data_IF_690455705157
#
_entry.id   IF_690455705157
#
_cell.length_a   1.000
_cell.length_b   1.000
_cell.length_c   1.000
_cell.angle_alpha   90.00
_cell.angle_beta   90.00
_cell.angle_gamma   90.00
#
_symmetry.space_group_name_H-M   'P 1'
#
loop_
_entity.id
_entity.type
_entity.pdbx_description
1 polymer ?
#
# COMPACT_ATOMS: atom_id res chain seq x y z
N UNK A 1 10.63 2.42 6.41
CA UNK A 1 10.42 1.45 5.31
C UNK A 1 8.98 0.88 5.17
N UNK A 2 8.23 0.93 4.19
CA UNK A 2 7.09 -0.23 4.12
C UNK A 2 7.16 -0.51 2.83
N UNK A 3 7.42 -1.50 2.60
CA UNK A 3 7.32 -2.75 1.49
C UNK A 3 6.03 -2.38 0.82
N UNK A 4 6.06 -2.05 -0.36
CA UNK A 4 4.69 -1.99 -0.91
C UNK A 4 4.11 -3.15 -1.70
N UNK A 5 3.09 -3.55 -1.35
CA UNK A 5 2.74 -5.06 -1.77
C UNK A 5 3.27 -6.10 -1.59
N UNK A 6 4.69 -6.02 -0.41
CA UNK A 6 6.04 -6.41 -0.12
C UNK A 6 6.91 -6.31 -0.96
N UNK A 7 7.90 -7.33 -1.55
CA UNK A 7 8.69 -6.81 -1.77
C UNK A 7 8.78 -7.16 -3.28
N UNK A 8 8.02 -6.36 -4.34
CA UNK A 8 7.05 -6.22 -5.19
C UNK A 8 7.99 -6.50 -6.84
N UNK A 9 9.17 -5.30 -6.27
CA UNK A 9 9.72 -5.33 -7.38
C UNK A 9 10.72 -6.93 -7.39
N UNK A 10 10.89 -8.05 -6.31
CA UNK A 10 12.07 -9.24 -6.90
C UNK A 10 10.57 -10.16 -6.38
N UNK A 11 9.56 -10.37 -5.79
CA UNK A 11 8.37 -10.94 -5.85
C UNK A 11 7.27 -10.78 -6.23
N UNK A 12 6.72 -11.53 -7.09
CA UNK A 12 4.84 -11.35 -7.38
C UNK A 12 4.15 -10.63 -6.24
N UNK A 13 3.93 -9.01 -6.42
CA UNK A 13 3.30 -8.39 -5.60
C UNK A 13 2.06 -9.01 -4.40
N UNK A 14 1.51 -8.97 -3.73
CA UNK A 14 0.52 -9.28 -2.72
C UNK A 14 0.55 -10.82 -2.68
N UNK A 15 1.62 -11.64 -3.20
CA UNK A 15 1.86 -12.90 -2.09
C UNK A 15 2.27 -12.91 -1.49
N UNK A 16 2.34 -14.38 -0.38
CA UNK A 16 3.34 -14.71 0.53
C UNK A 16 4.86 -14.61 0.27
N UNK A 17 5.23 -15.01 -0.35
CA UNK A 17 6.81 -14.75 -0.91
C UNK A 17 7.08 -13.44 -0.63
N UNK A 18 6.52 -12.50 -1.31
CA UNK A 18 6.70 -10.88 -1.17
C UNK A 18 6.46 -10.04 0.03
N UNK A 19 5.62 -10.75 0.47
CA UNK A 19 5.07 -10.11 2.02
C UNK A 19 6.62 -10.51 3.24
N UNK A 20 6.85 -12.06 3.06
CA UNK A 20 7.68 -12.88 3.90
C UNK A 20 9.25 -12.54 3.46
N UNK A 21 9.16 -11.99 2.14
CA UNK A 21 11.29 -11.37 1.85
C UNK A 21 11.29 -10.32 2.15
N UNK A 22 10.15 -9.96 2.26
CA UNK A 22 9.79 -7.91 2.36
C UNK A 22 10.27 -8.18 4.26
N UNK A 23 10.30 -9.19 4.74
CA UNK A 23 10.47 -9.18 6.59
C UNK A 23 11.81 -9.63 6.33
N UNK A 24 12.50 -10.64 5.47
CA UNK A 24 13.35 -10.97 5.87
C UNK A 24 14.24 -10.07 5.40
N UNK A 25 14.65 -9.17 4.39
CA UNK A 25 15.12 -8.17 4.01
C UNK A 25 15.10 -6.95 4.94
N UNK A 26 14.24 -7.17 6.17
CA UNK A 26 14.25 -6.33 7.28
C UNK A 26 13.11 -5.20 7.09
N UNK A 27 12.43 -4.88 6.37
CA UNK A 27 11.06 -3.72 6.33
C UNK A 27 10.53 -3.44 7.33
N UNK A 28 10.60 -2.66 8.05
CA UNK A 28 9.67 -1.84 9.12
C UNK A 28 8.28 -1.65 8.91
N UNK A 29 8.02 -2.47 7.79
CA UNK A 29 6.29 -2.32 7.66
C UNK A 29 6.32 -3.43 6.09
N UNK A 30 5.13 -3.96 6.26
CA UNK A 30 3.95 -4.21 5.08
C UNK A 30 2.72 -3.30 4.37
N UNK A 31 3.03 -2.88 3.07
CA UNK A 31 1.70 -2.59 2.88
C UNK A 31 0.64 -3.14 1.55
N UNK A 32 -0.48 -3.44 1.97
CA UNK A 32 -1.25 -4.43 0.79
C UNK A 32 -2.77 -3.53 0.40
N UNK A 33 -2.98 -3.68 -0.79
CA UNK A 33 -4.28 -3.54 -1.63
C UNK A 33 -5.46 -4.88 -0.70
N UNK A 34 -6.79 -4.09 -0.27
CA UNK A 34 -7.60 -5.11 -0.31
C UNK A 34 -8.85 -5.11 -0.87
N UNK A 35 -9.33 -6.30 -1.38
CA UNK A 35 -10.61 -6.03 -2.00
C UNK A 35 -11.70 -7.12 -1.54
N UNK A 36 -13.08 -7.62 -1.75
CA UNK A 36 -13.67 -8.02 -1.81
C UNK A 36 -14.02 -9.10 -2.75
N UNK A 37 -13.91 -10.70 -2.37
CA UNK A 37 -14.18 -11.43 -3.32
C UNK A 37 -15.85 -11.53 -3.69
N UNK A 38 -16.49 -12.93 -4.32
CA UNK A 38 -17.95 -12.94 -4.75
C UNK A 38 -18.53 -13.73 -3.70
N UNK A 39 -17.72 -14.30 -2.68
CA UNK A 39 -17.86 -15.00 -0.94
C UNK A 39 -17.74 -14.10 0.14
N UNK A 40 -17.23 -12.64 -0.12
CA UNK A 40 -16.59 -11.96 0.47
C UNK A 40 -15.58 -11.85 2.02
N UNK A 41 -14.94 -13.08 1.06
CA UNK A 41 -13.44 -12.74 1.72
C UNK A 41 -12.74 -11.77 1.31
N UNK A 42 -12.12 -11.05 2.53
CA UNK A 42 -11.16 -10.03 2.18
C UNK A 42 -9.83 -10.43 1.86
N UNK A 43 -9.13 -10.24 0.33
CA UNK A 43 -7.97 -10.84 -0.61
C UNK A 43 -7.13 -9.80 -0.59
N UNK A 44 -6.09 -9.46 -0.31
CA UNK A 44 -5.22 -8.73 -1.34
C UNK A 44 -4.63 -9.26 -2.43
N UNK A 45 -5.41 -7.85 -3.19
CA UNK A 45 -5.48 -7.60 -4.62
C UNK A 45 -5.53 -6.47 -4.71
N UNK A 46 -4.78 -5.45 -5.73
CA UNK A 46 -4.46 -4.57 -6.73
C UNK A 46 -5.58 -3.94 -7.09
N UNK A 47 -5.75 -4.73 -8.41
CA UNK A 47 -6.52 -4.29 -9.57
C UNK A 47 -7.75 -4.89 -9.44
N UNK A 48 -8.71 -4.35 -10.16
CA UNK A 48 -10.23 -4.71 -9.85
C UNK A 48 -10.35 -6.21 -10.52
N UNK A 49 -9.36 -6.11 -11.31
CA UNK A 49 -9.22 -7.82 -12.41
C UNK A 49 -8.27 -9.05 -11.91
N UNK A 50 -8.07 -10.28 -12.35
CA UNK A 50 -7.16 -10.79 -12.20
C UNK A 50 -6.36 -10.81 -13.17
N UNK A 51 -6.73 -9.92 -14.20
CA UNK A 51 -5.91 -10.49 -15.90
C UNK A 51 -4.72 -9.58 -15.58
N UNK A 52 -4.18 -8.84 -14.51
CA UNK A 52 -2.55 -8.80 -15.05
C UNK A 52 -1.86 -9.52 -14.42
N UNK A 53 -2.26 -10.34 -13.03
CA UNK A 53 -1.37 -10.55 -12.19
C UNK A 53 -1.38 -12.30 -12.18
N UNK A 54 -2.22 -13.05 -12.83
CA UNK A 54 -2.33 -14.19 -12.47
C UNK A 54 -3.04 -14.69 -14.24
N UNK A 55 -3.24 -15.88 -14.40
CA UNK A 55 -3.84 -16.49 -15.75
C UNK A 55 -4.99 -16.32 -15.80
N UNK A 56 -6.05 -15.89 -14.75
CA UNK A 56 -7.69 -15.79 -14.79
C UNK A 56 -7.57 -14.66 -15.76
N UNK A 57 -9.04 -14.49 -15.59
CA UNK A 57 -10.35 -13.03 -16.04
C UNK A 57 -10.98 -13.03 -15.33
N UNK A 58 -11.20 -11.52 -15.71
CA UNK A 58 -12.40 -11.02 -15.00
C UNK A 58 -12.01 -10.54 -13.64
N UNK A 59 -13.69 -9.63 -13.13
CA UNK A 59 -13.58 -9.10 -11.50
C UNK A 59 -13.20 -10.11 -10.27
N UNK A 60 -12.27 -9.51 -9.63
CA UNK A 60 -11.82 -10.23 -8.61
C UNK A 60 -13.46 -10.10 -7.57
N UNK A 61 -14.19 -9.52 -7.52
CA UNK A 61 -15.56 -9.38 -6.96
C UNK A 61 -16.37 -10.87 -7.67
N UNK A 62 -16.18 -11.53 -8.90
CA UNK A 62 -16.56 -12.33 -8.96
C UNK A 62 -16.04 -13.88 -9.52
N UNK A 63 -14.80 -13.41 -8.26
CA UNK A 63 -14.14 -15.18 -8.05
C UNK A 63 -14.63 -15.13 -6.82
N UNK A 64 -14.85 -16.73 -6.18
CA UNK A 64 -14.50 -17.16 -4.99
C UNK A 64 -12.87 -16.94 -4.76
N UNK A 65 -12.88 -17.03 -3.49
CA UNK A 65 -11.53 -17.36 -2.63
C UNK A 65 -10.66 -18.30 -3.32
N UNK A 66 -11.55 -19.37 -3.05
CA UNK A 66 -11.19 -20.91 -3.21
C UNK A 66 -10.53 -20.87 -4.77
N UNK A 67 -11.82 -19.88 -6.17
CA UNK A 67 -11.20 -19.55 -7.49
C UNK A 67 -9.71 -19.04 -7.41
N UNK A 68 -9.40 -18.33 -6.73
CA UNK A 68 -8.44 -17.34 -6.90
C UNK A 68 -7.07 -17.83 -6.33
N UNK A 69 -7.19 -18.82 -4.93
CA UNK A 69 -6.36 -19.50 -4.76
C UNK A 69 -5.82 -20.45 -5.68
N UNK A 70 -6.41 -20.91 -6.95
CA UNK A 70 -6.61 -22.11 -7.65
C UNK A 70 -5.57 -21.45 -9.10
N UNK A 71 -5.33 -20.06 -9.27
CA UNK A 71 -4.99 -19.19 -10.11
C UNK A 71 -3.19 -18.95 -10.22
N UNK A 72 -2.32 -19.44 -11.03
CA UNK A 72 -1.32 -19.22 -11.22
C UNK A 72 -1.04 -17.55 -10.83
N UNK A 73 -0.63 -16.60 -10.11
CA UNK A 73 -0.68 -15.58 -9.64
C UNK A 73 1.41 -15.35 -9.78
N UNK A 74 2.20 -16.42 -9.94
CA UNK A 74 3.64 -16.11 -9.74
C UNK A 74 4.17 -15.71 -11.42
N UNK A 75 3.87 -17.01 -12.47
CA UNK A 75 4.57 -16.78 -13.55
C UNK A 75 4.33 -15.70 -14.32
N UNK A 76 3.57 -14.39 -14.43
CA UNK A 76 3.15 -13.15 -14.51
C UNK A 76 4.65 -12.24 -14.37
N UNK A 77 4.90 -12.43 -13.59
CA UNK A 77 6.07 -11.48 -12.48
C UNK A 77 7.56 -11.54 -13.35
N UNK A 78 8.11 -12.91 -14.12
CA UNK A 78 8.85 -12.58 -15.13
C UNK A 78 8.64 -12.37 -16.38
N UNK A 79 7.47 -12.16 -17.31
CA UNK A 79 7.34 -11.67 -18.15
C UNK A 79 7.29 -10.38 -18.17
N UNK A 80 6.80 -9.50 -16.97
CA UNK A 80 7.11 -8.17 -16.89
C UNK A 80 8.15 -7.39 -17.92
N UNK A 81 7.75 -5.82 -18.38
CA UNK A 81 8.65 -5.56 -18.82
C UNK A 81 10.17 -4.53 -17.88
N UNK A 82 11.28 -5.34 -18.26
CA UNK A 82 12.18 -5.12 -16.91
C UNK A 82 12.16 -5.82 -15.90
N UNK A 83 11.87 -6.96 -15.75
CA UNK A 83 12.53 -8.63 -15.35
C UNK A 83 13.57 -8.53 -14.80
N UNK A 84 14.31 -8.74 -13.88
CA UNK A 84 15.47 -9.32 -13.68
C UNK A 84 15.46 -11.04 -13.98
N UNK A 85 16.87 -11.14 -14.90
CA UNK A 85 16.45 -12.54 -15.56
C UNK A 85 16.90 -13.53 -14.21
N UNK A 86 17.06 -13.33 -13.55
CA UNK A 86 17.39 -13.97 -11.64
C UNK A 86 16.03 -14.38 -11.06
N UNK A 87 14.86 -13.50 -11.76
CA UNK A 87 13.62 -13.74 -11.05
C UNK A 87 13.12 -15.05 -11.19
N UNK A 88 12.86 -16.02 -10.01
CA UNK A 88 12.91 -17.17 -10.33
C UNK A 88 11.42 -17.43 -10.37
N UNK A 89 10.68 -18.27 -11.81
CA UNK A 89 9.50 -18.50 -11.79
C UNK A 89 8.60 -18.77 -11.03
N UNK A 90 9.20 -19.93 -10.06
CA UNK A 90 8.51 -20.17 -8.37
C UNK A 90 9.31 -19.53 -6.81
N UNK A 91 8.75 -19.37 -5.78
CA UNK A 91 9.14 -18.67 -5.14
C UNK A 91 9.48 -19.94 -4.41
N UNK A 92 10.87 -19.31 -3.45
CA UNK A 92 11.57 -20.46 -2.42
C UNK A 92 10.79 -21.26 -1.62
N UNK A 93 11.02 -22.29 -1.72
CA UNK A 93 9.91 -23.57 -1.07
C UNK A 93 9.57 -23.37 0.68
N UNK A 94 10.74 -21.94 0.91
CA UNK A 94 10.64 -21.83 2.13
C UNK A 94 9.97 -20.61 2.65
N UNK A 95 9.00 -20.49 1.55
CA UNK A 95 7.93 -19.23 1.22
C UNK A 95 6.47 -19.65 0.85
N UNK A 96 6.70 -20.72 1.34
CA UNK A 96 5.20 -21.47 0.55
C UNK A 96 5.41 -22.31 -0.62
N UNK A 97 3.73 -23.20 -0.82
CA UNK A 97 3.83 -23.80 -2.30
C UNK A 97 3.30 -22.35 -3.09
N UNK A 98 3.14 -22.84 -4.70
CA UNK A 98 1.90 -22.41 -5.07
C UNK A 98 0.56 -21.68 -4.93
N UNK A 99 -0.12 -23.04 -4.26
CA UNK A 99 -1.44 -22.52 -3.76
C UNK A 99 -1.57 -21.56 -2.73
N UNK A 100 -0.38 -21.76 -2.29
CA UNK A 100 -0.33 -20.95 -0.92
C UNK A 100 -0.15 -19.03 -1.69
N UNK A 101 0.28 -18.63 -2.06
CA UNK A 101 0.63 -17.25 -2.91
C UNK A 101 -0.46 -16.43 -2.31
N UNK A 102 -1.82 -16.56 -2.64
CA UNK A 102 -2.94 -15.48 -2.77
C UNK A 102 -2.98 -15.61 -0.94
N UNK A 103 -3.07 -14.52 -0.73
CA UNK A 103 -3.53 -14.10 0.95
C UNK A 103 -4.78 -13.79 1.06
N UNK A 104 -5.25 -13.11 2.24
CA UNK A 104 -6.34 -12.88 2.58
C UNK A 104 -5.87 -12.15 3.53
N UNK A 105 -6.56 -10.97 3.73
CA UNK A 105 -6.33 -10.12 5.30
C UNK A 105 -6.21 -10.53 6.43
N UNK A 106 -6.67 -12.03 7.25
CA UNK A 106 -6.49 -12.51 7.77
C UNK A 106 -4.95 -13.50 7.50
N UNK A 107 -4.72 -14.13 6.81
CA UNK A 107 -3.51 -14.74 6.27
C UNK A 107 -2.56 -13.83 6.11
N UNK A 108 -2.52 -12.49 5.97
CA UNK A 108 -1.46 -11.27 6.43
C UNK A 108 -1.36 -11.13 7.62
N UNK A 109 -2.59 -10.67 8.27
CA UNK A 109 -2.54 -10.24 9.66
C UNK A 109 -1.56 -11.40 10.60
N UNK A 110 -1.62 -12.34 10.44
CA UNK A 110 -0.96 -13.53 10.86
C UNK A 110 0.33 -13.78 10.11
N UNK A 111 0.73 -13.34 9.53
CA UNK A 111 1.95 -13.13 9.02
C UNK A 111 2.84 -11.60 10.17
N UNK A 112 1.99 -10.71 9.80
CA UNK A 112 2.72 -9.57 10.16
C UNK A 112 2.83 -9.61 11.89
N UNK A 113 1.57 -10.38 12.73
CA UNK A 113 1.30 -11.00 14.08
C UNK A 113 3.29 -11.98 14.65
N UNK A 114 3.27 -12.53 13.77
CA UNK A 114 4.52 -13.29 13.82
C UNK A 114 5.87 -12.79 13.80
N UNK A 115 6.08 -11.64 13.36
CA UNK A 115 6.97 -11.16 12.93
C UNK A 115 7.98 -10.60 14.65
N UNK A 116 9.14 -10.88 15.21
CA UNK A 116 9.53 -10.98 16.00
C UNK A 116 9.98 -8.93 16.45
N UNK A 117 9.87 -8.56 16.43
CA UNK A 117 9.87 -6.81 16.23
C UNK A 117 8.74 -5.83 15.44
N UNK A 118 8.84 -4.98 16.47
CA UNK A 118 7.71 -4.16 15.81
C UNK A 118 7.36 -3.86 14.52
N UNK A 119 6.17 -3.54 13.89
CA UNK A 119 5.95 -3.89 12.33
C UNK A 119 4.84 -2.62 12.43
N UNK A 120 4.81 -1.78 10.62
CA UNK A 120 3.76 -1.46 10.79
C UNK A 120 2.77 -2.23 9.39
N UNK A 121 1.82 -2.37 9.39
CA UNK A 121 0.80 -2.48 8.57
C UNK A 121 -0.07 -1.75 7.90
N UNK A 122 0.32 -1.33 6.84
CA UNK A 122 -0.77 -0.15 5.81
C UNK A 122 -1.67 -1.16 5.00
N UNK A 123 -2.83 -0.65 5.10
CA UNK A 123 -4.19 -1.60 4.22
C UNK A 123 -5.16 -0.25 3.86
N UNK A 124 -4.98 -0.57 2.07
CA UNK A 124 -5.34 0.51 1.11
C UNK A 124 -7.12 -0.79 1.17
N UNK A 125 -8.34 0.22 1.68
CA UNK A 125 -9.05 0.13 1.28
C UNK A 125 -9.69 0.80 -0.61
N UNK A 126 -9.52 -0.61 -1.54
CA UNK A 126 -10.02 -0.35 -2.85
C UNK A 126 -11.21 -0.13 -3.18
N UNK A 127 -11.56 0.85 -3.53
CA UNK A 127 -12.60 1.52 -4.52
C UNK A 127 -12.84 2.09 -5.94
N UNK A 128 -13.91 1.70 -6.25
CA UNK A 128 -14.71 1.57 -6.31
C UNK A 128 -15.29 0.34 -6.02
N UNK A 129 -15.82 -0.05 -4.77
CA UNK A 129 -16.05 -1.79 -4.37
C UNK A 129 -17.38 -1.86 -4.87
N UNK A 130 -17.94 -3.19 -5.53
CA UNK A 130 -19.36 -3.70 -6.39
C UNK A 130 -19.76 -3.63 -4.87
N UNK A 131 -19.60 -3.71 -3.80
CA UNK A 131 -20.31 -3.56 -2.43
C UNK A 131 -20.63 -2.51 -1.58
N UNK A 132 -20.42 -1.73 -2.51
CA UNK A 132 -20.34 -0.45 -1.09
C UNK A 132 -19.30 -0.66 0.21
N UNK A 133 -19.74 -0.29 1.41
CA UNK A 133 -19.10 -0.25 2.66
C UNK A 133 -18.97 -1.49 3.33
N UNK A 134 -19.37 -2.34 2.24
CA UNK A 134 -19.16 -3.82 2.53
C UNK A 134 -17.41 -3.98 2.74
N UNK A 135 -16.87 -4.00 2.22
CA UNK A 135 -15.36 -3.34 2.44
C UNK A 135 -14.98 -3.19 3.78
N UNK A 136 -15.14 -2.10 3.95
CA UNK A 136 -14.59 -1.45 5.20
C UNK A 136 -14.81 -2.27 6.63
N UNK A 137 -16.37 -2.66 6.30
CA UNK A 137 -16.87 -3.29 7.34
C UNK A 137 -16.24 -5.11 7.84
N UNK A 138 -15.86 -5.63 6.44
CA UNK A 138 -15.22 -7.19 6.36
C UNK A 138 -13.55 -6.51 7.23
N UNK A 139 -13.21 -5.61 6.70
CA UNK A 139 -11.57 -5.30 7.33
C UNK A 139 -11.86 -5.01 8.59
N UNK A 140 -12.53 -3.94 9.07
CA UNK A 140 -12.51 -3.72 10.42
C UNK A 140 -12.93 -5.32 11.63
N UNK A 141 -14.16 -6.08 10.97
CA UNK A 141 -13.81 -7.73 11.71
C UNK A 141 -12.99 -8.15 11.40
N UNK A 142 -12.01 -8.38 10.65
CA UNK A 142 -11.25 -9.31 10.64
C UNK A 142 -9.63 -8.81 11.59
N UNK A 143 -9.67 -7.32 11.30
CA UNK A 143 -8.81 -6.67 12.43
C UNK A 143 -9.36 -6.77 14.26
N UNK A 144 -10.65 -6.51 14.20
CA UNK A 144 -10.93 -7.19 15.75
C UNK A 144 -10.73 -8.65 15.56
N UNK A 145 -11.09 -9.33 14.74
CA UNK A 145 -11.22 -11.03 14.85
C UNK A 145 -9.29 -11.34 15.60
N UNK A 146 -8.84 -10.82 14.73
CA UNK A 146 -7.26 -10.85 14.82
C UNK A 146 -7.02 -10.53 16.60
N UNK A 147 -7.81 -9.66 17.09
CA UNK A 147 -7.12 -8.95 18.44
C UNK A 147 -6.75 -7.15 18.11
N UNK A 148 -6.75 -7.13 17.03
CA UNK A 148 -6.77 -5.25 16.81
C UNK A 148 -7.49 -4.71 17.70
N UNK A 149 -6.99 -3.29 18.50
CA UNK A 149 -7.32 -2.96 19.55
C UNK A 149 -7.30 -1.44 18.35
N UNK A 150 -9.11 -1.11 18.33
CA UNK A 150 -8.74 0.44 17.65
C UNK A 150 -8.55 1.80 18.65
N UNK A 151 -8.46 1.38 19.75
CA UNK A 151 -8.19 2.69 20.77
C UNK A 151 -6.57 3.22 20.49
N UNK A 152 -6.06 1.65 20.26
CA UNK A 152 -4.54 2.29 20.21
C UNK A 152 -3.82 1.94 18.52
N UNK A 153 -4.81 1.15 18.06
CA UNK A 153 -4.38 0.80 16.08
C UNK A 153 -3.70 -0.37 16.36
N UNK A 154 -3.33 -0.96 17.43
CA UNK A 154 -2.59 -2.10 17.39
C UNK A 154 -2.97 -3.47 17.40
N UNK A 155 -2.31 -3.76 16.80
CA UNK A 155 -2.49 -5.63 16.80
C UNK A 155 -1.03 -6.70 17.33
N UNK A 156 -1.01 -6.60 18.78
CA UNK A 156 0.31 -6.92 19.46
C UNK A 156 1.32 -5.81 19.30
N UNK A 157 2.50 -6.40 18.70
CA UNK A 157 3.81 -5.34 18.12
C UNK A 157 3.05 -4.11 16.77
N UNK A 158 2.50 -4.90 15.82
CA UNK A 158 1.76 -4.70 14.74
C UNK A 158 1.01 -3.44 14.74
N UNK A 159 1.40 -2.05 14.26
CA UNK A 159 0.86 -0.41 14.04
C UNK A 159 -0.07 -0.47 12.80
N UNK A 160 -1.02 -1.17 12.83
CA UNK A 160 -2.68 -0.55 11.59
C UNK A 160 -2.60 0.87 11.01
N UNK A 161 -2.89 1.12 10.01
CA UNK A 161 -3.35 2.35 9.16
C UNK A 161 -4.15 1.73 8.00
N UNK A 162 -4.87 2.69 7.78
CA UNK A 162 -5.97 2.56 7.11
C UNK A 162 -5.83 3.29 5.75
N UNK A 163 -5.88 2.88 4.52
CA UNK A 163 -5.32 3.96 3.65
C UNK A 163 -6.59 3.99 2.69
N UNK A 164 -6.78 4.84 1.40
CA UNK A 164 -7.74 4.92 0.34
C UNK A 164 -7.35 6.14 -0.36
N UNK A 165 -7.62 6.28 -1.69
CA UNK A 165 -7.49 7.22 -2.69
C UNK A 165 -9.11 7.79 -2.68
N UNK A 166 -10.12 7.06 -1.72
CA UNK A 166 -11.91 7.24 -1.64
C UNK A 166 -11.88 7.77 -0.44
N UNK A 167 -12.10 9.16 -0.02
CA UNK A 167 -12.17 9.57 1.18
C UNK A 167 -13.09 8.93 1.67
N UNK A 168 -14.31 8.83 1.72
CA UNK A 168 -15.66 8.41 1.65
C UNK A 168 -15.69 6.84 2.22
N UNK A 169 -14.85 6.28 1.95
CA UNK A 169 -14.04 4.67 2.24
C UNK A 169 -13.32 5.18 4.14
N UNK A 170 -12.53 6.16 4.23
CA UNK A 170 -11.80 7.05 5.80
C UNK A 170 -12.91 7.46 6.20
N UNK A 171 -13.95 8.29 5.86
CA UNK A 171 -14.96 8.59 7.17
C UNK A 171 -16.35 8.02 7.52
N UNK A 172 -15.95 7.00 6.12
CA UNK A 172 -17.17 5.86 7.19
C UNK A 172 -16.03 4.83 8.16
N UNK A 173 -15.20 4.60 7.94
CA UNK A 173 -14.54 3.74 9.30
C UNK A 173 -13.48 4.61 10.85
N UNK A 174 -13.71 6.30 10.16
CA UNK A 174 -13.62 7.08 11.21
C UNK A 174 -14.32 6.91 12.57
N UNK A 175 -15.55 6.86 12.83
CA UNK A 175 -16.06 6.80 14.05
C UNK A 175 -15.73 5.64 14.68
N UNK A 176 -14.96 4.49 13.88
CA UNK A 176 -14.65 3.16 15.06
C UNK A 176 -13.29 2.98 15.12
N UNK A 177 -12.37 3.84 14.38
CA UNK A 177 -10.86 3.75 14.83
C UNK A 177 -10.24 5.07 14.75
N UNK A 178 -10.98 6.15 15.04
CA UNK A 178 -10.42 7.63 15.02
C UNK A 178 -9.11 8.24 13.99
N UNK A 179 -9.02 9.15 14.25
CA UNK A 179 -8.11 9.87 13.13
C UNK A 179 -6.79 9.57 12.83
N UNK A 180 -6.27 9.03 13.77
CA UNK A 180 -5.07 8.71 13.77
C UNK A 180 -4.41 7.68 12.93
N UNK A 181 -4.84 6.62 12.68
CA UNK A 181 -4.45 5.21 11.81
C UNK A 181 -5.12 5.77 10.36
N UNK A 182 -5.38 6.96 9.48
CA UNK A 182 -6.38 7.39 8.96
C UNK A 182 -5.21 7.74 7.77
N UNK A 183 -5.21 7.63 6.73
CA UNK A 183 -4.38 8.16 5.60
C UNK A 183 -4.64 8.13 4.80
N UNK A 184 -5.40 9.46 4.11
CA UNK A 184 -5.80 9.37 2.47
C UNK A 184 -4.97 9.94 1.40
N UNK A 185 -4.96 8.81 0.37
CA UNK A 185 -3.99 8.55 -0.57
C UNK A 185 -4.46 9.71 -1.35
N UNK A 186 -3.18 10.20 -1.94
CA UNK A 186 -3.19 11.65 -3.11
C UNK A 186 -2.26 11.22 -4.14
N UNK A 187 -2.51 11.42 -5.38
CA UNK A 187 -1.61 11.72 -6.37
C UNK A 187 -1.90 12.87 -7.10
N UNK A 188 -1.14 13.09 -8.33
CA UNK A 188 -1.48 13.77 -9.05
C UNK A 188 -1.93 13.27 -10.24
N UNK A 189 -3.18 14.25 -10.66
CA UNK A 189 -4.44 13.38 -12.06
C UNK A 189 -3.67 13.45 -12.97
N UNK A 190 -3.59 11.98 -13.61
CA UNK A 190 -2.99 11.45 -14.97
C UNK A 190 -3.16 12.33 -16.28
N UNK A 191 -2.55 13.17 -16.76
CA UNK A 191 -2.23 14.22 -17.73
C UNK A 191 -3.55 13.43 -19.31
N UNK A 192 -3.19 11.79 -19.10
CA UNK A 192 -3.89 11.14 -20.05
C UNK A 192 -4.52 9.86 -19.36
N UNK A 193 -6.00 10.02 -19.41
CA UNK A 193 -6.83 8.40 -18.36
C UNK A 193 -6.57 7.98 -19.66
N UNK A 194 -6.52 6.07 -18.34
CA UNK A 194 -6.64 5.13 -18.98
C UNK A 194 -7.59 4.87 -20.38
N UNK A 195 -7.97 4.72 -21.71
CA UNK A 195 -8.53 4.27 -22.63
C UNK A 195 -9.90 3.47 -22.04
N UNK A 196 -9.38 2.23 -21.12
CA UNK A 196 -10.17 1.68 -20.53
C UNK A 196 -11.22 1.83 -19.43
N UNK A 197 -11.06 2.87 -18.83
CA UNK A 197 -12.12 4.11 -17.75
C UNK A 197 -13.19 4.62 -18.47
N UNK A 198 -12.79 5.19 -19.81
CA UNK A 198 -13.39 6.30 -20.52
C UNK A 198 -13.93 6.03 -21.82
N UNK A 199 -14.62 5.44 -22.34
CA UNK A 199 -15.26 5.68 -23.71
C UNK A 199 -15.39 6.14 -24.92
N UNK A 200 -15.65 7.82 -24.08
CA UNK A 200 -15.74 8.97 -24.91
C UNK A 200 -15.66 10.16 -24.20
N UNK A 201 -15.76 11.57 -24.76
CA UNK A 201 -15.54 12.43 -24.33
C UNK A 201 -16.24 12.87 -22.65
N UNK A 202 -17.34 12.89 -22.79
CA UNK A 202 -18.25 12.88 -21.39
C UNK A 202 -17.92 11.75 -20.30
N UNK A 203 -17.74 10.67 -20.88
CA UNK A 203 -16.95 9.42 -19.85
C UNK A 203 -16.11 10.21 -19.13
N UNK A 204 -14.99 10.59 -20.04
CA UNK A 204 -13.56 11.17 -19.69
C UNK A 204 -13.77 12.70 -18.72
N UNK A 205 -14.78 13.30 -18.99
CA UNK A 205 -14.97 14.40 -17.65
C UNK A 205 -15.43 14.00 -17.01
N UNK A 206 -15.91 13.03 -16.83
CA UNK A 206 -16.76 12.53 -15.69
C UNK A 206 -15.86 12.03 -14.25
N UNK A 207 -14.98 11.13 -15.25
CA UNK A 207 -14.17 10.32 -14.57
C UNK A 207 -13.15 11.25 -13.85
N UNK A 208 -12.89 12.91 -15.22
CA UNK A 208 -11.90 13.40 -14.23
C UNK A 208 -12.48 14.16 -13.21
N UNK A 209 -13.66 14.77 -13.04
CA UNK A 209 -14.27 15.19 -12.06
C UNK A 209 -14.55 14.67 -10.95
N UNK A 210 -14.81 13.40 -10.84
CA UNK A 210 -14.84 12.22 -9.79
C UNK A 210 -13.40 12.09 -9.32
N UNK A 211 -12.10 12.04 -10.07
CA UNK A 211 -10.82 11.93 -9.48
C UNK A 211 -10.17 13.21 -8.65
N UNK A 212 -10.80 14.23 -9.33
CA UNK A 212 -10.92 15.32 -8.67
C UNK A 212 -11.12 16.26 -7.70
N UNK A 213 -12.39 15.21 -7.11
CA UNK A 213 -13.25 15.57 -6.23
C UNK A 213 -12.72 14.47 -5.08
N UNK A 214 -12.46 13.59 -5.35
CA UNK A 214 -12.10 12.84 -4.33
C UNK A 214 -10.46 13.03 -4.17
N UNK A 215 -9.40 13.53 -4.68
CA UNK A 215 -8.06 14.14 -4.14
C UNK A 215 -8.47 15.29 -3.43
N UNK A 216 -9.34 16.37 -3.63
CA UNK A 216 -10.00 17.35 -2.88
C UNK A 216 -10.21 16.92 -1.61
N UNK A 217 -11.30 15.90 -1.26
CA UNK A 217 -11.42 14.84 -0.28
C UNK A 217 -10.89 14.69 0.36
N UNK A 218 -9.55 14.18 -0.28
CA UNK A 218 -8.56 13.50 0.74
C UNK A 218 -7.41 14.67 1.31
N UNK A 219 -7.30 15.57 0.52
CA UNK A 219 -6.64 16.87 0.90
C UNK A 219 -6.99 17.44 2.07
N UNK A 220 -9.19 17.64 1.92
CA UNK A 220 -9.90 18.14 3.10
C UNK A 220 -9.73 17.39 4.15
N UNK A 221 -8.98 15.70 4.05
CA UNK A 221 -9.52 14.79 5.48
C UNK A 221 -7.61 15.85 6.22
N UNK A 222 -6.90 16.13 5.40
CA UNK A 222 -5.49 16.03 6.16
C UNK A 222 -5.71 17.82 6.65
N UNK A 223 -6.06 18.78 6.19
CA UNK A 223 -6.34 19.87 6.33
C UNK A 223 -7.19 20.13 7.48
N UNK A 224 -8.40 19.40 7.16
CA UNK A 224 -9.30 19.57 8.79
C UNK A 224 -9.04 18.61 9.99
N UNK A 225 -7.66 18.24 9.77
CA UNK A 225 -7.33 17.11 11.11
C UNK A 225 -8.34 16.00 11.33
N UNK A 226 -8.93 15.26 9.97
CA UNK A 226 -9.59 13.63 10.17
C UNK A 226 -8.96 13.18 9.83
N UNK A 227 -7.31 13.05 9.37
CA UNK A 227 -6.75 12.07 9.04
C UNK A 227 -5.59 12.21 10.09
N UNK A 228 -4.89 11.73 10.45
CA UNK A 228 -3.52 11.60 11.56
C UNK A 228 -2.09 11.69 10.04
N UNK A 229 -2.20 11.07 9.07
CA UNK A 229 -1.52 10.53 8.44
C UNK A 229 -1.69 11.65 6.97
N UNK A 230 -1.07 11.83 5.56
CA UNK A 230 -1.10 12.37 5.17
C UNK A 230 -0.07 10.97 3.56
N UNK A 231 -0.97 10.41 2.67
CA UNK A 231 -0.40 9.19 1.59
C UNK A 231 0.09 9.76 0.23
N UNK A 232 0.77 11.28 0.18
CA UNK A 232 1.01 11.77 -1.30
C UNK A 232 1.92 10.55 -2.10
N UNK A 233 1.82 10.79 -3.21
CA UNK A 233 2.61 10.39 -4.53
C UNK A 233 4.13 11.09 -4.30
N UNK A 234 5.27 10.69 -5.09
CA UNK A 234 6.12 11.41 -5.16
C UNK A 234 5.93 12.22 -5.81
N UNK A 235 5.50 12.24 -6.37
CA UNK A 235 4.87 13.73 -7.57
C UNK A 235 4.09 14.39 -7.19
N UNK A 236 3.23 14.46 -6.22
CA UNK A 236 2.28 15.09 -5.24
C UNK A 236 3.26 15.62 -4.72
N UNK A 237 4.05 15.23 -4.13
CA UNK A 237 5.03 16.04 -3.48
C UNK A 237 6.28 16.67 -3.65
N UNK A 238 6.55 16.80 -5.14
CA UNK A 238 6.80 17.98 -5.50
C UNK A 238 6.66 18.66 -6.10
N UNK A 239 5.20 18.83 -6.55
CA UNK A 239 3.95 19.88 -6.95
C UNK A 239 3.71 20.75 -6.20
N UNK A 240 3.64 19.61 -4.73
CA UNK A 240 2.80 20.86 -3.61
C UNK A 240 3.74 20.63 -2.27
N UNK A 241 5.13 20.90 -2.45
CA UNK A 241 5.78 20.89 -1.70
C UNK A 241 5.40 21.67 -0.11
N UNK A 242 4.99 23.20 -0.65
CA UNK A 242 4.44 23.89 0.36
C UNK A 242 3.61 23.06 1.27
N UNK A 243 2.37 22.78 0.70
CA UNK A 243 1.57 22.08 1.37
C UNK A 243 1.71 20.87 2.29
N UNK A 244 2.66 19.99 1.51
CA UNK A 244 3.67 19.27 2.82
C UNK A 244 4.20 19.16 3.44
N UNK A 245 5.04 20.33 3.71
CA UNK A 245 5.37 21.25 4.87
C UNK A 245 4.68 21.93 5.70
N UNK A 246 3.13 22.09 5.39
CA UNK A 246 2.36 22.56 6.37
C UNK A 246 1.84 21.65 7.05
N UNK A 247 1.60 20.25 6.54
CA UNK A 247 1.16 19.40 6.99
C UNK A 247 1.95 18.73 8.50
N UNK A 248 3.12 18.56 7.75
CA UNK A 248 4.47 18.14 8.87
C UNK A 248 4.25 19.52 10.17
N UNK A 249 4.35 20.30 9.32
CA UNK A 249 4.35 21.52 10.54
C UNK A 249 2.86 21.12 11.51
N UNK A 250 1.91 20.64 11.14
CA UNK A 250 0.87 20.34 11.99
C UNK A 250 1.00 19.52 12.57
N UNK A 251 2.37 18.87 12.43
CA UNK A 251 2.28 16.94 12.93
C UNK A 251 1.66 16.03 12.29
N UNK A 252 1.08 16.04 11.38
CA UNK A 252 0.54 15.04 10.47
C UNK A 252 1.99 14.05 10.01
N UNK A 253 1.36 12.85 9.84
CA UNK A 253 2.70 11.63 9.53
C UNK A 253 2.51 11.70 8.03
N UNK A 254 3.62 11.77 7.44
CA UNK A 254 3.40 11.54 5.53
C UNK A 254 4.31 9.99 5.23
N UNK A 255 3.25 9.11 4.72
CA UNK A 255 3.77 7.93 3.72
C UNK A 255 3.73 8.41 2.41
N UNK A 256 5.21 8.45 2.03
CA UNK A 256 5.21 8.56 0.44
C UNK A 256 5.55 7.57 -0.19
N UNK A 257 4.73 7.33 -1.61
CA UNK A 257 4.66 6.38 -2.34
C UNK A 257 4.98 6.48 -3.59
N UNK A 258 5.06 6.03 -4.78
CA UNK A 258 5.94 4.84 -4.94
C UNK A 258 7.75 5.37 -4.97
N UNK A 259 8.23 4.79 -4.15
CA UNK A 259 9.81 5.41 -3.54
C UNK A 259 10.73 4.26 -4.36
N UNK A 260 11.10 3.81 -5.32
CA UNK A 260 11.77 2.83 -6.08
C UNK A 260 13.23 3.85 -6.60
N UNK A 261 13.24 4.65 -6.13
CA UNK A 261 14.72 5.35 -6.85
C UNK A 261 15.60 6.33 -5.77
N UNK A 262 16.73 5.95 -5.52
CA UNK A 262 17.48 6.46 -4.42
C UNK A 262 17.70 8.14 -4.52
N UNK A 263 17.52 9.04 -5.35
CA UNK A 263 17.33 10.30 -5.20
C UNK A 263 15.62 11.21 -4.75
N UNK A 264 14.95 10.28 -5.16
CA UNK A 264 13.56 10.43 -4.04
C UNK A 264 13.84 10.15 -2.70
N UNK A 265 13.92 8.97 -2.48
CA UNK A 265 14.59 8.70 -1.13
C UNK A 265 15.57 9.71 -0.44
N UNK A 266 16.21 10.40 -0.71
CA UNK A 266 16.83 11.49 -0.48
C UNK A 266 16.07 12.56 -0.36
N UNK A 267 15.53 12.94 -1.58
CA UNK A 267 14.59 14.43 -1.46
C UNK A 267 13.92 14.24 0.10
N UNK A 268 12.66 13.15 0.05
CA UNK A 268 11.69 13.18 0.89
C UNK A 268 12.15 13.10 2.42
N UNK A 269 13.34 12.40 2.84
CA UNK A 269 13.80 12.15 3.96
C UNK A 269 14.77 13.51 4.56
N UNK A 270 14.79 14.28 3.29
CA UNK A 270 15.48 16.00 3.66
C UNK A 270 14.23 16.45 3.50
N UNK A 271 13.21 16.40 3.94
CA UNK A 271 11.85 16.92 3.71
C UNK A 271 11.44 16.51 5.24
N UNK A 272 11.95 15.86 5.37
CA UNK A 272 11.47 15.28 7.24
C UNK A 272 9.71 14.32 6.76
N UNK A 273 9.86 13.66 5.52
CA UNK A 273 9.11 12.00 5.41
C UNK A 273 9.48 11.16 6.35
N UNK A 274 8.52 10.30 7.11
CA UNK A 274 8.53 9.86 8.14
C UNK A 274 8.50 8.40 7.23
N UNK A 275 7.63 7.71 6.67
CA UNK A 275 7.39 6.58 6.09
C UNK A 275 7.86 6.80 3.93
N UNK A 276 8.29 5.95 4.06
CA UNK A 276 8.59 5.80 2.32
C UNK A 276 8.22 4.35 1.96
N UNK A 277 7.06 4.39 1.22
CA UNK A 277 6.72 3.09 0.25
C UNK A 277 7.23 2.63 -0.93
N UNK A 278 8.05 1.61 -0.90
CA UNK A 278 8.75 1.53 -1.84
C UNK A 278 8.82 -0.26 -2.25
N UNK A 279 8.62 -0.76 -3.93
CA UNK A 279 8.60 -1.88 -4.55
C UNK A 279 10.24 -2.61 -4.07
N UNK A 280 10.90 -1.66 -3.83
CA UNK A 280 12.79 -2.44 -3.51
C UNK A 280 12.77 -1.94 -2.00
N UNK A 281 12.66 -2.60 -1.83
CA UNK A 281 12.79 -2.70 0.25
C UNK A 281 13.92 -3.25 0.51
N UNK A 282 14.95 -4.01 -0.07
CA UNK A 282 16.30 -4.12 0.18
C UNK A 282 17.20 -2.86 -0.30
N UNK A 283 17.11 -2.46 -1.57
CA UNK A 283 17.75 -0.97 -2.26
C UNK A 283 17.09 0.33 -1.22
N UNK A 284 16.19 0.45 -1.10
CA UNK A 284 15.96 1.95 -0.01
C UNK A 284 16.89 1.76 1.29
N UNK A 285 16.52 0.37 1.95
CA UNK A 285 17.08 -0.23 3.19
C UNK A 285 18.58 0.31 2.95
N UNK A 286 19.13 0.10 1.84
CA UNK A 286 20.78 0.07 1.41
C UNK A 286 21.06 1.57 1.50
N UNK A 287 20.28 2.70 0.80
CA UNK A 287 20.33 3.67 0.74
C UNK A 287 20.45 4.67 1.45
N UNK A 288 19.27 4.49 2.83
CA UNK A 288 18.72 4.84 4.34
C UNK A 288 20.63 4.89 4.69
N UNK A 289 21.10 3.67 5.11
CA UNK A 289 22.16 2.79 5.99
C UNK A 289 23.24 4.04 5.65
N UNK A 290 23.46 4.23 4.07
CA UNK A 290 24.99 4.47 3.95
C UNK A 290 24.50 6.08 3.90
N UNK A 291 23.64 6.86 3.74
CA UNK A 291 22.91 8.05 4.06
C UNK A 291 23.57 8.01 5.38
N UNK A 292 23.02 7.23 6.48
CA UNK A 292 23.21 7.36 7.78
C UNK A 292 24.48 7.37 8.21
N UNK A 293 25.57 6.75 7.47
CA UNK A 293 27.08 6.28 7.63
C UNK A 293 27.55 8.04 7.63
N UNK A 294 27.62 8.18 6.17
CA UNK A 294 28.17 9.63 5.75
C UNK A 294 27.92 10.62 6.90
N UNK A 295 26.23 10.68 7.20
CA UNK A 295 26.03 12.00 7.98
C UNK A 295 26.65 11.74 9.55
N UNK A 296 26.86 10.49 9.84
CA UNK A 296 27.59 10.13 11.17
C UNK A 296 29.01 11.08 10.91
N UNK A 297 29.74 10.73 10.09
CA UNK A 297 30.51 11.06 9.56
C UNK A 297 31.45 12.17 9.50
N UNK A 298 30.47 12.97 8.70
CA UNK A 298 30.70 14.40 9.21
C UNK A 298 30.03 15.30 10.44
N UNK A 299 29.75 14.51 11.08
CA UNK A 299 29.04 14.96 12.73
C UNK A 299 30.80 14.80 12.97
N UNK A 300 31.20 13.59 12.82
CA UNK A 300 32.92 12.97 13.71
C UNK A 300 34.00 14.13 12.83
N UNK A 301 33.85 14.29 11.80
CA UNK A 301 34.72 15.06 11.48
C UNK A 301 34.83 16.35 11.38
N UNK A 302 33.41 17.22 11.68
CA UNK A 302 32.99 18.63 11.69
C UNK A 302 33.04 19.57 10.30
N UNK A 303 32.92 18.12 9.60
CA UNK A 303 32.48 19.01 8.12
C UNK A 303 30.83 19.31 7.70
#
# INVERSE_FOLDING_TARGET
MIAHRGASAAFPEHTRAAMLHALAVGADGLECDVQLTRDREVVCWHDPTVDRTSDGRGAVADHTLDRLRGLDVVSWHARRPGAEPATTTAPPAVYGGAGEQVLTLADLLAIAAAADRPLRLAVELKHPSPFGHELEERVLRELLRAGWDPETGRLGQVQVSLMSFHPDALRHVAPLVGTDPLCPLMDLMPTELPTRLARGPLSRAAVRAAARQSLAGSEALVWRGRAGMAGPSVAYVREHLADVKAWLAAGRRLRVWTVDEGEDAEFLLAQGVQELTTNRPADVLRWVRERAAVRRERVRTGA
#
